data_IF_935749544660
#
_entry.id   IF_935749544660
#
_cell.length_a   1.000
_cell.length_b   1.000
_cell.length_c   1.000
_cell.angle_alpha   90.00
_cell.angle_beta   90.00
_cell.angle_gamma   90.00
#
_symmetry.space_group_name_H-M   'P 1'
#
loop_
_entity.id
_entity.type
_entity.pdbx_description
1 polymer ?
#
# COMPACT_ATOMS: atom_id res chain seq x y z
N UNK A 1 -4.16 -9.57 -2.47
CA UNK A 1 -4.98 -8.47 -2.25
C UNK A 1 -4.83 -8.08 -3.58
N UNK A 2 -5.96 -7.83 -4.33
CA UNK A 2 -6.25 -7.08 -5.33
C UNK A 2 -6.70 -5.75 -4.99
N UNK A 3 -6.13 -4.28 -5.74
CA UNK A 3 -7.09 -3.08 -5.75
C UNK A 3 -6.88 -2.58 -6.37
N UNK A 4 -8.30 -2.09 -7.39
CA UNK A 4 -8.21 -1.06 -8.24
C UNK A 4 -8.03 0.37 -7.77
N UNK A 5 -6.68 0.72 -8.64
CA UNK A 5 -6.82 2.11 -8.01
C UNK A 5 -6.79 2.73 -9.82
N UNK A 6 -6.84 4.38 -9.75
CA UNK A 6 -6.67 5.18 -10.63
C UNK A 6 -5.80 6.20 -10.74
N UNK A 7 -4.75 5.68 -11.85
CA UNK A 7 -3.49 6.35 -11.75
C UNK A 7 -3.67 7.27 -13.01
N UNK A 8 -3.58 8.68 -13.06
CA UNK A 8 -3.51 9.58 -14.29
C UNK A 8 -4.55 9.36 -14.99
N UNK A 9 -6.07 8.91 -14.68
CA UNK A 9 -6.95 8.63 -15.53
C UNK A 9 -7.06 7.40 -16.08
N UNK A 10 -6.13 6.31 -15.72
CA UNK A 10 -6.17 5.14 -16.20
C UNK A 10 -6.38 4.00 -14.83
N UNK A 11 -6.69 2.67 -15.00
CA UNK A 11 -7.49 2.23 -14.04
C UNK A 11 -6.40 1.10 -13.81
N UNK A 12 -5.62 0.69 -12.95
CA UNK A 12 -4.88 -0.17 -12.80
C UNK A 12 -5.32 -1.16 -11.52
N UNK A 13 -5.29 -2.48 -11.80
CA UNK A 13 -5.32 -3.72 -10.66
C UNK A 13 -3.82 -3.85 -10.25
N UNK A 14 -3.64 -3.74 -8.50
CA UNK A 14 -2.60 -3.83 -8.22
C UNK A 14 -2.78 -4.65 -7.57
N UNK A 15 -1.81 -5.60 -7.36
CA UNK A 15 -1.53 -7.16 -6.55
C UNK A 15 -0.48 -6.84 -5.50
N UNK A 16 -1.09 -7.13 -4.42
CA UNK A 16 0.19 -6.93 -3.12
C UNK A 16 -0.28 -7.52 -1.80
N UNK A 17 0.63 -7.39 -1.19
CA UNK A 17 0.43 -7.40 0.94
C UNK A 17 0.27 -6.31 1.61
N UNK A 18 -0.86 -6.06 2.02
CA UNK A 18 -1.25 -5.02 2.70
C UNK A 18 -0.96 -5.08 4.34
N UNK A 19 -0.50 -4.26 4.95
CA UNK A 19 0.12 -4.33 6.70
C UNK A 19 -0.50 -3.04 7.20
N UNK A 20 -1.59 -3.66 7.85
CA UNK A 20 -2.71 -2.69 8.40
C UNK A 20 -1.32 -1.59 9.59
N UNK A 21 -1.88 -0.58 9.80
CA UNK A 21 -1.21 0.63 10.63
C UNK A 21 -0.98 -0.54 12.26
N UNK A 22 -0.25 -0.38 12.65
CA UNK A 22 -0.07 -0.55 13.83
C UNK A 22 0.25 0.78 15.13
N UNK A 23 -0.77 0.48 16.08
CA UNK A 23 -0.72 1.85 17.10
C UNK A 23 0.38 1.74 18.12
N UNK A 24 1.06 2.80 18.60
CA UNK A 24 2.03 2.55 19.48
C UNK A 24 1.85 1.99 20.78
N UNK A 25 2.52 1.29 21.67
CA UNK A 25 1.72 0.70 22.32
C UNK A 25 2.85 2.07 23.73
N UNK A 26 2.06 2.99 24.48
CA UNK A 26 2.89 3.84 25.31
C UNK A 26 4.14 3.28 26.77
N UNK A 27 3.11 2.45 27.14
CA UNK A 27 3.43 1.84 28.62
C UNK A 27 3.42 0.65 28.93
N UNK A 28 4.83 0.16 28.98
CA UNK A 28 5.12 -1.15 29.36
C UNK A 28 5.52 -1.38 31.06
N UNK A 29 5.84 -1.88 31.92
CA UNK A 29 5.95 -1.96 33.22
C UNK A 29 7.72 -1.83 33.72
N UNK A 30 8.32 -1.74 32.72
CA UNK A 30 9.98 -0.92 32.78
C UNK A 30 10.23 0.30 31.99
N UNK A 31 8.99 0.96 31.32
CA UNK A 31 8.89 2.76 31.29
C UNK A 31 9.48 2.39 29.57
N UNK A 32 9.73 1.03 28.70
CA UNK A 32 9.51 0.70 27.35
C UNK A 32 8.45 1.10 26.90
N UNK A 33 8.76 1.89 25.67
CA UNK A 33 7.47 2.10 24.60
C UNK A 33 7.97 1.56 23.43
N UNK A 34 6.90 1.59 22.17
CA UNK A 34 6.74 0.69 20.66
C UNK A 34 6.26 1.62 20.21
N UNK A 35 6.82 2.47 18.93
CA UNK A 35 6.64 3.62 18.09
C UNK A 35 5.39 3.18 17.06
N UNK A 36 4.67 2.48 17.02
CA UNK A 36 3.90 1.49 15.96
C UNK A 36 4.23 1.66 14.29
N UNK A 37 3.67 1.84 13.85
CA UNK A 37 3.96 1.74 12.18
C UNK A 37 2.66 2.14 11.68
N UNK A 38 3.39 2.85 10.57
CA UNK A 38 2.52 3.00 9.55
C UNK A 38 1.87 1.97 8.71
N UNK A 39 0.70 2.31 8.30
CA UNK A 39 0.31 1.19 7.33
C UNK A 39 0.90 1.03 5.66
N UNK A 40 0.95 -0.25 5.56
CA UNK A 40 2.15 -0.31 4.29
C UNK A 40 1.35 -1.38 3.37
N UNK A 41 1.48 -1.26 1.71
CA UNK A 41 1.08 -2.19 0.85
C UNK A 41 2.47 -1.80 -0.31
N UNK A 42 2.91 -3.66 0.49
CA UNK A 42 3.68 -3.82 -0.78
C UNK A 42 3.31 -4.31 -2.13
N UNK A 43 3.42 -3.50 -3.16
CA UNK A 43 3.03 -4.11 -4.52
C UNK A 43 4.11 -5.45 -5.11
N UNK A 44 3.31 -6.29 -6.07
CA UNK A 44 3.49 -7.36 -6.24
C UNK A 44 3.58 -7.30 -7.97
N UNK A 45 2.55 -6.35 -8.37
CA UNK A 45 2.24 -6.62 -9.89
C UNK A 45 0.87 -5.78 -9.89
N UNK A 46 1.21 -5.09 -11.27
CA UNK A 46 0.49 -3.90 -11.36
C UNK A 46 -0.11 -4.86 -12.64
N UNK A 47 -1.27 -4.57 -13.17
CA UNK A 47 -2.03 -5.04 -14.30
C UNK A 47 -3.08 -4.21 -15.11
N UNK A 48 -3.08 -3.65 -16.45
CA UNK A 48 -3.90 -3.03 -17.03
C UNK A 48 -4.32 -3.95 -18.29
N UNK A 49 -5.58 -4.17 -18.25
CA UNK A 49 -6.07 -5.03 -19.66
C UNK A 49 -5.18 -6.59 -19.79
N UNK A 50 -5.00 -7.03 -18.82
CA UNK A 50 -3.86 -8.60 -19.05
C UNK A 50 -3.00 -8.27 -19.00
N UNK A 51 -2.14 -7.22 -19.01
CA UNK A 51 -0.97 -6.85 -19.32
C UNK A 51 -0.36 -6.22 -18.04
N UNK A 52 1.06 -6.53 -17.60
CA UNK A 52 1.97 -6.38 -16.31
C UNK A 52 2.49 -5.23 -16.89
N UNK A 53 2.26 -3.99 -16.33
CA UNK A 53 3.01 -2.67 -16.34
C UNK A 53 4.37 -2.46 -15.28
N UNK A 54 4.71 -3.97 -14.55
CA UNK A 54 5.41 -3.04 -13.32
C UNK A 54 6.80 -2.53 -13.88
N UNK A 55 7.41 -2.66 -14.95
CA UNK A 55 8.85 -1.91 -15.68
C UNK A 55 8.34 -0.73 -16.10
N UNK A 56 7.33 -0.41 -16.30
CA UNK A 56 7.15 1.11 -16.92
C UNK A 56 6.64 1.85 -15.65
N UNK A 57 6.16 1.56 -14.43
CA UNK A 57 5.69 2.16 -13.28
C UNK A 57 6.57 1.47 -12.10
N UNK A 58 7.66 1.47 -11.97
CA UNK A 58 8.58 0.95 -11.26
C UNK A 58 8.89 1.83 -10.39
N UNK A 59 9.57 3.14 -11.28
CA UNK A 59 9.97 4.41 -10.64
C UNK A 59 8.79 5.06 -10.01
N UNK A 60 7.24 4.45 -9.97
CA UNK A 60 6.65 4.91 -9.54
C UNK A 60 5.96 4.39 -8.54
N UNK A 61 6.21 3.48 -7.91
CA UNK A 61 5.72 2.49 -7.37
C UNK A 61 5.41 3.35 -5.72
N UNK A 62 6.18 4.31 -5.43
CA UNK A 62 5.73 5.05 -4.04
C UNK A 62 4.26 5.70 -4.24
N UNK A 63 4.07 6.01 -5.39
CA UNK A 63 2.62 6.63 -5.93
C UNK A 63 2.06 5.87 -6.21
N UNK A 64 2.27 4.69 -6.33
CA UNK A 64 1.04 3.96 -6.23
C UNK A 64 0.48 3.05 -5.11
N UNK A 65 1.70 2.90 -4.08
CA UNK A 65 1.22 2.41 -2.70
C UNK A 65 0.68 3.71 -2.07
N UNK A 66 0.65 4.40 -2.22
CA UNK A 66 -0.31 5.86 -1.51
C UNK A 66 -1.27 5.81 -2.28
N UNK A 67 -1.80 5.77 -3.32
CA UNK A 67 -2.83 5.22 -3.88
C UNK A 67 -3.78 4.20 -3.80
N UNK A 68 -3.15 2.75 -3.02
CA UNK A 68 -3.46 1.52 -2.62
C UNK A 68 -4.27 2.04 -1.11
N UNK A 69 -3.04 2.57 -0.55
CA UNK A 69 -3.48 2.94 0.72
C UNK A 69 -4.87 3.83 0.68
N UNK A 70 -4.98 4.87 -0.22
CA UNK A 70 -6.05 5.95 -0.19
C UNK A 70 -7.22 4.91 -0.72
N UNK A 71 -7.18 3.90 -1.69
CA UNK A 71 -8.32 3.21 -1.86
C UNK A 71 -8.76 2.08 -0.21
N UNK A 72 -7.63 1.44 0.06
CA UNK A 72 -8.06 0.61 1.34
C UNK A 72 -9.31 1.38 2.42
N UNK A 73 -8.55 2.42 2.51
CA UNK A 73 -9.02 3.44 3.63
C UNK A 73 -10.19 4.16 3.18
N UNK A 74 -10.73 3.74 1.77
CA UNK A 74 -11.81 4.87 1.75
C UNK A 74 -13.21 4.08 2.11
N UNK A 75 -13.66 5.19 2.55
CA UNK A 75 -15.19 4.67 2.82
C UNK A 75 -16.25 4.81 1.67
#
# INVERSE_FOLDING_TARGET
MIVTINYKGIEFDVDGAFTPEEKPVMYYSDGSGYPGCAATFEVHEIMFGGEDFWEILEDKLDEIEELVLREIYRD
#
